data_IF_213142558415
#
_entry.id   IF_213142558415
#
_cell.length_a   1.000
_cell.length_b   1.000
_cell.length_c   1.000
_cell.angle_alpha   90.00
_cell.angle_beta   90.00
_cell.angle_gamma   90.00
#
_symmetry.space_group_name_H-M   'P 1'
#
loop_
_entity.id
_entity.type
_entity.pdbx_description
1 polymer ?
#
# COMPACT_ATOMS: atom_id res chain seq x y z
N UNK A 1 3.14 -16.50 -40.27
CA UNK A 1 4.22 -16.43 -39.96
C UNK A 1 3.97 -15.41 -39.12
N UNK A 2 3.54 -14.04 -39.46
CA UNK A 2 3.13 -12.85 -38.29
C UNK A 2 2.31 -13.33 -37.30
N UNK A 3 0.99 -13.44 -38.05
CA UNK A 3 -0.03 -14.02 -36.99
C UNK A 3 0.42 -14.91 -35.83
N UNK A 4 1.04 -16.20 -36.15
CA UNK A 4 1.38 -17.61 -35.80
C UNK A 4 2.51 -16.79 -34.34
N UNK A 5 3.16 -15.91 -34.35
CA UNK A 5 4.12 -15.18 -33.75
C UNK A 5 3.40 -14.61 -32.56
N UNK A 6 2.47 -13.52 -32.88
CA UNK A 6 1.43 -12.71 -32.26
C UNK A 6 0.78 -13.58 -31.07
N UNK A 7 0.03 -15.37 -32.03
CA UNK A 7 -0.70 -16.00 -31.33
C UNK A 7 0.26 -16.52 -30.04
N UNK A 8 1.38 -17.05 -30.46
CA UNK A 8 2.67 -17.75 -29.37
C UNK A 8 2.66 -16.73 -27.99
N UNK A 9 3.08 -15.25 -28.83
CA UNK A 9 3.51 -14.31 -27.64
C UNK A 9 2.20 -14.50 -26.99
N UNK A 10 0.62 -14.02 -27.20
CA UNK A 10 -0.56 -13.74 -26.49
C UNK A 10 -0.51 -14.90 -25.25
N UNK A 11 -0.32 -16.27 -25.79
CA UNK A 11 -0.39 -17.26 -25.02
C UNK A 11 1.08 -17.19 -24.04
N UNK A 12 1.74 -17.06 -24.49
CA UNK A 12 3.32 -16.87 -22.94
C UNK A 12 3.21 -15.99 -22.26
N UNK A 13 2.03 -14.66 -22.45
CA UNK A 13 2.10 -13.70 -21.82
C UNK A 13 0.95 -13.95 -20.75
N UNK A 14 -0.03 -15.15 -21.26
CA UNK A 14 -1.06 -15.02 -20.86
C UNK A 14 -1.00 -15.81 -19.08
N UNK A 15 0.14 -16.95 -18.98
CA UNK A 15 0.29 -17.60 -18.00
C UNK A 15 0.56 -16.70 -16.32
N UNK A 16 0.85 -14.88 -17.10
CA UNK A 16 1.58 -14.48 -16.32
C UNK A 16 0.52 -13.25 -16.37
N UNK A 17 -0.66 -13.61 -16.95
CA UNK A 17 -1.82 -12.49 -16.88
C UNK A 17 -2.26 -11.92 -14.96
N UNK A 18 -2.31 -10.92 -14.93
CA UNK A 18 -3.06 -10.32 -13.67
C UNK A 18 -4.74 -9.46 -14.46
N UNK A 19 -5.17 -10.15 -12.92
CA UNK A 19 -7.12 -9.42 -13.29
C UNK A 19 -6.46 -8.06 -13.15
N UNK A 20 -6.65 -7.01 -14.00
CA UNK A 20 -6.57 -5.60 -13.88
C UNK A 20 -7.81 -5.01 -12.94
N UNK A 21 -8.85 -5.18 -12.61
CA UNK A 21 -9.56 -4.92 -11.90
C UNK A 21 -9.39 -4.97 -10.45
N UNK A 22 -8.72 -6.25 -10.28
CA UNK A 22 -8.15 -6.48 -8.81
C UNK A 22 -6.79 -5.43 -8.71
N UNK A 23 -6.48 -5.31 -9.34
CA UNK A 23 -5.16 -4.68 -9.25
C UNK A 23 -5.58 -2.91 -9.16
N UNK A 24 -6.34 -2.44 -9.75
CA UNK A 24 -6.81 -1.44 -9.45
C UNK A 24 -7.39 -1.25 -8.35
N UNK A 25 -8.10 -1.88 -7.72
CA UNK A 25 -8.99 -1.77 -6.73
C UNK A 25 -7.97 -1.37 -5.38
N UNK A 26 -7.03 -2.46 -5.26
CA UNK A 26 -5.63 -2.74 -4.32
C UNK A 26 -4.97 -1.32 -4.89
N UNK A 27 -4.62 -1.00 -5.97
CA UNK A 27 -3.53 0.14 -5.85
C UNK A 27 -4.28 1.58 -5.78
N UNK A 28 -5.64 1.26 -5.70
CA UNK A 28 -6.22 2.65 -5.37
C UNK A 28 -6.46 2.91 -3.67
N UNK A 29 -6.38 1.96 -3.13
CA UNK A 29 -6.15 1.74 -1.47
C UNK A 29 -4.74 2.16 -1.18
N UNK A 30 -3.46 2.27 -1.82
CA UNK A 30 -2.07 1.88 -1.51
C UNK A 30 -1.94 3.52 -1.94
N UNK A 31 -2.51 4.49 -3.12
CA UNK A 31 -1.72 5.62 -3.25
C UNK A 31 -3.02 6.13 -2.21
N UNK A 32 -4.14 6.48 -1.69
CA UNK A 32 -5.09 7.01 -0.99
C UNK A 32 -3.96 6.71 0.18
N UNK A 33 -3.41 5.91 0.91
CA UNK A 33 -2.89 5.95 2.00
C UNK A 33 -1.28 6.10 1.70
N UNK A 34 -0.78 6.47 0.75
CA UNK A 34 0.37 7.19 0.86
C UNK A 34 0.26 8.46 0.69
N UNK A 35 -0.60 8.92 -0.25
CA UNK A 35 -1.39 10.53 -0.63
C UNK A 35 -1.54 11.15 1.08
N UNK A 36 -2.37 10.04 1.74
CA UNK A 36 -2.54 10.47 3.61
C UNK A 36 -1.17 10.68 4.27
N UNK A 37 -0.17 9.75 3.96
CA UNK A 37 0.85 9.66 4.69
C UNK A 37 1.90 10.49 4.47
N UNK A 38 1.61 11.34 3.13
CA UNK A 38 2.33 12.73 2.39
C UNK A 38 2.11 13.88 3.09
N UNK A 39 0.64 14.33 2.97
CA UNK A 39 0.08 15.43 2.99
C UNK A 39 -0.74 15.13 4.40
N UNK A 40 -1.02 14.36 5.33
CA UNK A 40 -1.37 14.38 6.78
C UNK A 40 -0.94 13.64 7.76
N UNK A 41 0.43 13.36 7.29
CA UNK A 41 0.68 12.34 8.25
C UNK A 41 0.68 11.92 10.18
N UNK A 42 0.45 13.01 10.28
CA UNK A 42 0.10 13.00 11.75
C UNK A 42 -0.88 12.24 11.72
N UNK A 43 -2.25 12.37 11.38
CA UNK A 43 -3.54 12.06 11.15
C UNK A 43 -3.24 10.42 10.96
N UNK A 44 -2.51 9.72 9.42
CA UNK A 44 -2.33 8.85 9.18
C UNK A 44 -1.58 7.90 10.16
N UNK A 45 -0.96 8.05 10.74
CA UNK A 45 -0.24 7.49 12.16
C UNK A 45 -1.19 7.16 13.33
N UNK A 46 -1.95 8.50 13.56
CA UNK A 46 -2.78 8.25 14.42
C UNK A 46 -4.04 7.04 14.02
N UNK A 47 -4.73 7.31 12.62
CA UNK A 47 -5.17 6.17 12.28
C UNK A 47 -5.18 5.13 12.37
N UNK A 48 -3.99 4.58 12.17
CA UNK A 48 -3.15 3.49 11.76
C UNK A 48 -3.15 3.15 13.48
N UNK A 49 -2.94 3.88 14.57
CA UNK A 49 -2.97 3.27 15.81
C UNK A 49 -4.28 2.98 16.49
N UNK A 50 -5.60 3.83 16.12
CA UNK A 50 -6.65 3.56 16.39
C UNK A 50 -7.69 2.17 16.06
N UNK A 51 -6.61 1.63 14.87
CA UNK A 51 -6.92 0.34 14.19
C UNK A 51 -6.78 -0.76 14.98
N UNK A 52 -5.35 -0.85 16.01
CA UNK A 52 -4.79 -1.82 16.44
C UNK A 52 -5.88 -3.00 16.81
N UNK A 53 -5.55 -4.19 16.95
CA UNK A 53 -4.52 -4.76 16.31
C UNK A 53 -4.70 -4.84 14.40
N UNK A 54 -3.85 -4.67 14.32
CA UNK A 54 -3.65 -4.38 12.66
C UNK A 54 -2.65 -5.76 12.31
N UNK A 55 -2.35 -6.88 12.77
CA UNK A 55 -1.91 -7.82 11.62
C UNK A 55 -0.59 -8.17 11.84
N UNK A 56 0.10 -6.83 10.78
CA UNK A 56 1.34 -6.30 9.95
C UNK A 56 2.30 -5.67 11.18
N UNK A 57 1.93 -4.53 11.91
CA UNK A 57 2.92 -3.80 12.30
C UNK A 57 2.73 -3.62 13.87
N UNK A 58 3.87 -3.22 14.97
CA UNK A 58 3.79 -3.36 16.20
C UNK A 58 3.17 -1.45 16.34
N UNK A 59 2.73 -0.98 17.26
CA UNK A 59 2.71 0.26 17.68
C UNK A 59 3.68 0.98 18.00
N UNK A 60 5.05 0.04 18.46
CA UNK A 60 6.67 0.31 18.62
C UNK A 60 6.87 1.05 17.08
N UNK A 61 7.32 -0.07 16.04
CA UNK A 61 6.98 0.16 14.77
C UNK A 61 6.34 1.36 14.14
N UNK A 62 4.83 1.69 14.27
CA UNK A 62 4.31 2.89 13.92
C UNK A 62 4.87 4.20 14.57
N UNK A 63 5.02 4.07 15.53
CA UNK A 63 5.68 5.10 16.28
C UNK A 63 7.53 5.55 15.70
N UNK A 64 7.79 4.98 15.63
CA UNK A 64 9.46 5.21 14.95
C UNK A 64 9.24 5.46 13.47
N UNK A 65 8.40 4.90 12.85
CA UNK A 65 7.91 5.86 11.18
C UNK A 65 7.87 6.85 11.37
N UNK A 66 6.70 6.90 12.46
CA UNK A 66 6.03 8.13 12.47
C UNK A 66 7.36 9.55 12.92
N UNK A 67 8.60 9.17 13.72
CA UNK A 67 9.23 9.73 14.21
C UNK A 67 10.21 10.48 12.93
N UNK A 68 10.72 9.50 12.09
CA UNK A 68 11.24 9.08 10.74
C UNK A 68 10.53 10.33 10.04
N UNK A 69 8.96 10.31 10.00
CA UNK A 69 8.30 11.55 9.22
C UNK A 69 8.02 12.64 10.01
N UNK A 70 8.97 13.02 10.93
CA UNK A 70 8.61 14.61 11.74
C UNK A 70 8.05 14.85 12.76
N UNK A 71 6.94 13.83 13.14
CA UNK A 71 5.57 13.28 13.43
C UNK A 71 5.92 12.80 15.32
N UNK A 72 5.90 13.86 16.03
CA UNK A 72 5.94 13.61 17.78
C UNK A 72 4.67 13.24 18.10
N UNK A 73 5.17 11.82 18.87
CA UNK A 73 3.88 11.43 20.10
C UNK A 73 3.91 11.87 21.57
N UNK A 74 3.34 11.68 22.05
CA UNK A 74 3.28 12.13 23.33
C UNK A 74 3.35 11.38 23.90
N UNK A 75 3.44 10.76 25.50
CA UNK A 75 2.70 9.11 26.52
C UNK A 75 1.30 9.96 26.59
N UNK A 76 0.81 8.90 27.21
CA UNK A 76 -0.80 9.16 27.94
C UNK A 76 -0.53 9.92 29.08
N UNK A 77 -1.44 10.97 29.23
CA UNK A 77 -1.10 11.39 30.59
C UNK A 77 -2.21 10.27 31.81
#
# INVERSE_FOLDING_TARGET
AVQDKIVKAIGSFALYGFPESHAISFALIAYASCWLKVHHSAEFFAGLLNNQPMGFYSVATLLRDARRHGIRARPVS
#
